data_IF_484760526321
#
_entry.id   IF_484760526321
#
_cell.length_a   1.000
_cell.length_b   1.000
_cell.length_c   1.000
_cell.angle_alpha   90.00
_cell.angle_beta   90.00
_cell.angle_gamma   90.00
#
_symmetry.space_group_name_H-M   'P 1'
#
loop_
_entity.id
_entity.type
_entity.pdbx_description
1 polymer ?
#
# COMPACT_ATOMS: atom_id res chain seq x y z
N UNK A 1 -0.05 4.50 1.18
CA UNK A 1 1.09 3.80 -0.42
C UNK A 1 -0.25 3.48 -1.10
N UNK A 2 -1.32 2.38 -0.66
CA UNK A 2 -1.97 1.61 -1.45
C UNK A 2 -2.90 2.60 -2.13
N UNK A 3 -3.80 3.67 -1.75
CA UNK A 3 -4.37 4.41 -2.10
C UNK A 3 -3.54 5.49 -3.16
N UNK A 4 -2.59 5.85 -2.89
CA UNK A 4 -1.89 6.35 -3.95
C UNK A 4 -1.47 5.66 -5.18
N UNK A 5 -0.76 4.28 -5.00
CA UNK A 5 -0.61 3.37 -6.10
C UNK A 5 -2.06 3.30 -6.58
N UNK A 6 -2.93 3.23 -6.31
CA UNK A 6 -4.22 2.79 -6.93
C UNK A 6 -4.66 4.54 -7.58
N UNK A 7 -4.71 5.52 -6.90
CA UNK A 7 -4.66 6.78 -7.93
C UNK A 7 -3.34 7.00 -8.53
N UNK A 8 -1.91 6.35 -8.93
CA UNK A 8 -1.51 6.80 -9.71
C UNK A 8 -1.55 6.07 -11.21
N UNK A 9 -1.60 4.55 -10.97
CA UNK A 9 -2.18 3.47 -12.12
C UNK A 9 -3.46 4.16 -12.53
N UNK A 10 -4.58 4.21 -11.92
CA UNK A 10 -6.05 4.51 -12.49
C UNK A 10 -5.58 5.82 -13.38
N UNK A 11 -5.41 7.24 -12.84
CA UNK A 11 -5.40 8.36 -13.58
C UNK A 11 -4.42 8.92 -13.62
N UNK A 12 -3.20 8.44 -12.66
CA UNK A 12 -1.89 9.41 -12.97
C UNK A 12 -2.02 11.01 -11.94
N UNK A 13 -2.78 11.21 -10.95
CA UNK A 13 -3.56 12.32 -10.01
C UNK A 13 -2.96 12.08 -8.62
N UNK A 14 -2.46 13.09 -8.04
CA UNK A 14 -2.21 12.85 -6.88
C UNK A 14 -3.91 12.48 -5.98
N UNK A 15 -3.62 11.62 -5.13
CA UNK A 15 -4.76 11.53 -4.04
C UNK A 15 -5.12 12.95 -3.12
N UNK A 16 -6.36 13.36 -2.86
CA UNK A 16 -7.18 14.56 -2.64
C UNK A 16 -6.80 14.11 -1.08
N UNK A 17 -6.64 15.24 0.01
CA UNK A 17 -6.59 15.24 1.23
C UNK A 17 -7.91 14.32 1.87
N UNK A 18 -9.09 14.98 1.22
CA UNK A 18 -10.36 13.79 1.64
C UNK A 18 -10.09 12.45 1.20
N UNK A 19 -9.91 12.15 0.19
CA UNK A 19 -9.25 10.37 0.24
C UNK A 19 -8.73 9.89 0.44
N UNK A 20 -7.53 10.63 1.14
CA UNK A 20 -6.73 10.24 1.83
C UNK A 20 -7.20 9.87 3.07
N UNK A 21 -8.55 10.59 3.82
CA UNK A 21 -8.96 10.25 4.95
C UNK A 21 -10.13 9.47 4.96
N UNK A 22 -11.10 8.90 4.37
CA UNK A 22 -12.00 8.28 4.04
C UNK A 22 -11.33 6.89 4.43
N UNK A 23 -12.42 6.04 4.93
CA UNK A 23 -12.33 4.69 5.74
C UNK A 23 -13.54 4.27 5.39
N UNK A 24 -13.06 2.94 4.80
CA UNK A 24 -14.77 2.25 4.51
C UNK A 24 -15.28 2.84 3.54
N UNK A 25 -14.64 3.26 2.15
CA UNK A 25 -15.91 3.44 1.16
C UNK A 25 -15.70 1.94 0.27
N UNK A 26 -17.06 2.05 -0.42
CA UNK A 26 -16.93 0.95 -1.01
C UNK A 26 -16.17 0.70 -2.32
N UNK A 27 -15.94 2.15 -2.90
CA UNK A 27 -15.07 2.33 -4.04
C UNK A 27 -14.04 3.21 -3.87
N UNK A 28 -12.99 3.38 -4.16
CA UNK A 28 -11.56 4.42 -4.26
C UNK A 28 -11.35 4.26 -5.98
N UNK A 29 -11.14 4.97 -6.82
CA UNK A 29 -10.62 5.03 -7.93
C UNK A 29 -10.73 3.83 -8.58
N UNK A 30 -11.70 3.07 -8.79
CA UNK A 30 -11.94 1.71 -9.48
C UNK A 30 -11.49 1.17 -8.96
N UNK A 31 -11.04 0.98 -7.66
CA UNK A 31 -11.18 -0.36 -6.64
C UNK A 31 -12.03 -0.71 -5.66
N UNK A 32 -12.29 -2.16 -5.32
CA UNK A 32 -13.58 -2.55 -4.77
C UNK A 32 -12.78 -2.97 -3.69
N UNK A 33 -13.59 -2.29 -2.53
CA UNK A 33 -13.61 -3.07 -1.11
C UNK A 33 -14.48 -4.66 -0.89
N UNK A 34 -13.62 -5.77 -0.81
CA UNK A 34 -13.81 -6.67 -1.03
C UNK A 34 -14.49 -7.51 0.67
N UNK A 35 -14.17 -6.80 1.60
CA UNK A 35 -14.41 -7.12 2.87
C UNK A 35 -14.31 -5.98 3.75
N UNK A 36 -14.95 -5.87 4.34
CA UNK A 36 -15.07 -4.50 5.50
C UNK A 36 -15.16 -4.81 7.26
N UNK A 37 -14.67 -4.97 8.64
CA UNK A 37 -15.11 -5.07 9.59
C UNK A 37 -15.89 -3.91 10.01
N UNK A 38 -16.57 -3.26 10.82
CA UNK A 38 -17.30 -2.31 11.58
C UNK A 38 -16.04 -1.10 11.89
N UNK A 39 -15.77 0.05 11.35
CA UNK A 39 -14.84 1.11 11.99
C UNK A 39 -14.61 0.84 13.12
N UNK A 40 -13.66 0.89 13.27
CA UNK A 40 -13.05 0.92 14.84
C UNK A 40 -11.78 1.58 15.12
N UNK A 41 -11.22 1.49 16.63
CA UNK A 41 -10.06 1.76 16.20
C UNK A 41 -9.42 1.11 17.31
N UNK A 42 -9.92 -0.15 17.41
CA UNK A 42 -9.46 -1.47 18.04
C UNK A 42 -8.86 -2.49 16.94
N UNK A 43 -8.05 -3.41 17.72
CA UNK A 43 -7.44 -4.16 17.29
C UNK A 43 -7.81 -5.57 16.17
N UNK A 44 -9.41 -5.59 16.54
CA UNK A 44 -10.03 -6.26 15.04
C UNK A 44 -10.29 -5.35 13.56
N UNK A 45 -10.01 -4.32 13.39
CA UNK A 45 -10.26 -3.90 12.33
C UNK A 45 -9.66 -4.37 11.16
N UNK A 46 -10.11 -4.53 10.05
CA UNK A 46 -10.22 -6.08 8.89
C UNK A 46 -10.45 -5.08 7.73
N UNK A 47 -9.81 -4.77 6.51
CA UNK A 47 -9.84 -3.87 5.74
C UNK A 47 -9.29 -4.60 3.95
N UNK A 48 -10.17 -5.46 2.98
CA UNK A 48 -9.67 -6.06 1.84
C UNK A 48 -10.21 -4.96 1.04
N UNK A 49 -9.33 -4.89 -0.07
CA UNK A 49 -9.33 -3.94 -1.68
C UNK A 49 -8.58 -5.09 -2.32
N UNK A 50 -9.07 -4.19 -3.70
CA UNK A 50 -9.07 -5.00 -4.84
C UNK A 50 -8.63 -4.06 -6.21
N UNK A 51 -7.69 -3.54 -6.60
CA UNK A 51 -7.79 -2.91 -8.17
C UNK A 51 -7.34 -3.58 -9.27
N UNK A 52 -8.52 -4.44 -10.12
CA UNK A 52 -7.58 -4.33 -11.75
C UNK A 52 -8.05 -3.50 -12.31
N UNK A 53 -7.05 -2.96 -13.01
CA UNK A 53 -6.57 -1.90 -13.98
C UNK A 53 -5.73 -2.95 -15.24
N UNK A 54 -5.75 -1.72 -15.93
CA UNK A 54 -4.80 -1.88 -17.40
C UNK A 54 -3.60 -1.42 -17.54
N UNK A 55 -1.99 -1.78 -17.77
CA UNK A 55 -1.34 -1.17 -18.22
C UNK A 55 -1.86 -0.07 -19.34
N UNK A 56 -1.79 0.78 -19.61
CA UNK A 56 -1.93 1.42 -21.03
C UNK A 56 -1.18 1.10 -22.26
N UNK A 57 -2.20 0.35 -23.09
CA UNK A 57 -1.04 -0.34 -24.29
C UNK A 57 -0.88 1.04 -24.65
N UNK A 58 1.10 0.88 -25.19
CA UNK A 58 1.65 1.44 -25.76
C UNK A 58 0.83 1.72 -27.31
N UNK A 59 1.35 2.89 -28.21
CA UNK A 59 0.64 2.98 -29.33
C UNK A 59 1.08 1.22 -30.55
N UNK A 60 2.42 0.85 -30.29
CA UNK A 60 2.87 -0.80 -30.84
C UNK A 60 1.88 -1.34 -30.75
N UNK A 61 1.71 -1.84 -29.11
CA UNK A 61 0.51 -2.78 -29.07
C UNK A 61 -0.73 -3.23 -28.95
N UNK A 62 -1.25 -1.36 -29.41
CA UNK A 62 -2.37 -0.83 -30.00
C UNK A 62 -2.64 -1.46 -31.34
N UNK A 63 -1.73 -1.49 -32.62
CA UNK A 63 -1.60 -1.67 -33.49
C UNK A 63 -1.29 -3.22 -33.38
N UNK A 64 -0.76 -3.95 -33.08
CA UNK A 64 -0.62 -5.41 -32.89
C UNK A 64 -1.77 -6.30 -32.26
N UNK A 65 -2.48 -5.52 -31.77
CA UNK A 65 -3.47 -6.45 -30.74
C UNK A 65 -4.82 -6.31 -31.51
N UNK A 66 -5.01 -5.74 -32.27
CA UNK A 66 -6.62 -5.11 -32.44
C UNK A 66 -7.50 -4.77 -31.62
N UNK A 67 -8.64 -4.71 -31.79
CA UNK A 67 -9.75 -3.85 -30.92
C UNK A 67 -10.09 -4.53 -29.83
N UNK A 68 -10.22 -6.08 -30.41
CA UNK A 68 -11.02 -6.93 -29.76
C UNK A 68 -10.64 -7.99 -28.73
N UNK A 69 -9.44 -8.18 -28.23
CA UNK A 69 -9.58 -9.18 -27.51
C UNK A 69 -8.37 -8.49 -26.43
N UNK A 70 -8.62 -8.41 -25.30
CA UNK A 70 -8.48 -7.62 -23.78
C UNK A 70 -7.40 -8.98 -23.57
N UNK A 71 -5.66 -8.98 -23.77
CA UNK A 71 -4.63 -9.83 -23.00
C UNK A 71 -4.74 -9.75 -21.71
N UNK A 72 -4.18 -10.53 -21.07
CA UNK A 72 -3.73 -10.01 -19.39
C UNK A 72 -2.70 -9.73 -19.62
N UNK A 73 -1.67 -9.47 -20.68
CA UNK A 73 -0.13 -9.25 -20.67
C UNK A 73 -0.32 -7.42 -20.40
N UNK A 74 -1.43 -7.43 -20.80
CA UNK A 74 -1.52 -5.80 -19.68
C UNK A 74 -2.66 -5.16 -18.89
N UNK A 75 -2.54 -6.00 -17.70
CA UNK A 75 -3.54 -6.29 -16.96
C UNK A 75 -2.69 -6.06 -15.28
N UNK A 76 -3.62 -4.91 -14.65
CA UNK A 76 -2.46 -4.72 -13.15
C UNK A 76 -3.17 -4.85 -11.87
N UNK A 77 -3.10 -6.30 -11.20
CA UNK A 77 -3.84 -6.33 -10.33
C UNK A 77 -3.15 -6.09 -8.71
N UNK A 78 -3.58 -5.03 -8.48
CA UNK A 78 -3.53 -4.89 -6.78
C UNK A 78 -3.86 -5.23 -5.66
N UNK A 79 -3.92 -5.94 -4.85
CA UNK A 79 -4.51 -6.36 -3.37
C UNK A 79 -3.98 -5.89 -2.59
N UNK A 80 -5.01 -5.33 -1.48
CA UNK A 80 -4.53 -4.91 -0.26
C UNK A 80 -5.33 -5.28 0.94
N UNK A 81 -4.66 -5.76 2.23
CA UNK A 81 -5.31 -5.98 3.13
C UNK A 81 -4.58 -5.32 4.63
N UNK A 82 -5.68 -4.52 5.05
CA UNK A 82 -4.91 -4.08 6.39
C UNK A 82 -5.00 -5.15 7.51
N UNK A 83 -3.58 -5.02 8.52
CA UNK A 83 -3.26 -6.12 9.22
C UNK A 83 -2.84 -4.65 10.97
N UNK A 84 -3.33 -5.55 11.49
CA UNK A 84 -3.11 -4.64 13.35
C UNK A 84 -1.35 -5.62 13.39
N UNK A 85 -1.01 -6.52 13.00
CA UNK A 85 0.09 -7.50 13.50
C UNK A 85 0.40 -7.85 12.05
N UNK A 86 1.97 -7.91 12.60
CA UNK A 86 2.89 -8.63 11.42
C UNK A 86 2.71 -9.76 10.91
N UNK A 87 2.13 -10.69 12.03
CA UNK A 87 1.89 -12.26 12.06
C UNK A 87 0.86 -12.40 12.27
N UNK A 88 -0.38 -13.52 12.62
CA UNK A 88 -1.41 -14.46 13.30
C UNK A 88 -2.11 -14.99 12.29
N UNK A 89 -2.91 -15.64 13.41
CA UNK A 89 -3.95 -16.39 12.66
C UNK A 89 -4.70 -15.51 10.99
N UNK A 90 -5.44 -14.45 11.12
CA UNK A 90 -5.99 -13.46 10.56
C UNK A 90 -5.51 -13.00 8.65
N UNK A 91 -3.42 -12.85 9.63
CA UNK A 91 -2.65 -12.63 8.41
C UNK A 91 -2.54 -13.96 7.65
N UNK A 92 -2.59 -15.30 8.11
CA UNK A 92 -2.47 -16.45 7.17
C UNK A 92 -3.64 -16.73 6.38
N UNK A 93 -5.14 -16.65 7.24
CA UNK A 93 -6.02 -16.75 6.25
C UNK A 93 -6.42 -15.20 5.43
N UNK A 94 -5.92 -14.33 5.59
CA UNK A 94 -5.77 -12.91 4.49
C UNK A 94 -5.18 -13.78 3.22
N UNK A 95 -3.51 -14.13 3.65
CA UNK A 95 -2.79 -14.22 2.46
C UNK A 95 -3.07 -15.68 1.96
N UNK A 96 -3.75 -16.69 2.65
CA UNK A 96 -4.70 -17.73 1.98
C UNK A 96 -5.52 -17.19 0.72
N UNK A 97 -6.60 -16.29 0.96
CA UNK A 97 -7.59 -15.91 0.34
C UNK A 97 -7.08 -14.82 -0.75
N UNK A 98 -6.01 -13.94 -0.42
CA UNK A 98 -5.20 -12.97 -1.46
C UNK A 98 -4.47 -13.49 -2.63
N UNK A 99 -3.95 -14.97 -2.43
CA UNK A 99 -3.12 -15.89 -3.29
C UNK A 99 -3.95 -17.07 -3.52
N UNK A 100 -4.88 -16.76 -3.18
CA UNK A 100 -5.64 -18.35 -4.03
C UNK A 100 -5.47 -18.70 -5.46
N UNK A 101 -5.82 -17.62 -5.96
CA UNK A 101 -6.26 -17.19 -7.72
C UNK A 101 -4.90 -17.20 -8.92
N UNK A 102 -4.26 -15.94 -7.70
CA UNK A 102 -2.90 -15.69 -8.27
C UNK A 102 -1.96 -15.31 -7.16
N UNK A 103 -0.32 -15.91 -7.43
CA UNK A 103 0.35 -15.38 -6.50
C UNK A 103 1.25 -14.49 -7.03
N UNK A 104 1.62 -13.16 -6.02
CA UNK A 104 1.83 -12.13 -6.72
C UNK A 104 3.17 -11.84 -7.62
N UNK A 105 3.34 -10.98 -8.19
CA UNK A 105 5.18 -11.08 -8.26
C UNK A 105 5.67 -10.47 -7.14
N UNK A 106 4.89 -9.53 -6.63
CA UNK A 106 5.59 -8.69 -5.68
C UNK A 106 4.29 -8.38 -3.95
N UNK A 107 5.16 -8.83 -2.95
CA UNK A 107 4.11 -8.52 -1.90
C UNK A 107 5.14 -7.47 -1.44
N UNK A 108 4.55 -6.39 -0.88
CA UNK A 108 5.07 -5.35 0.30
C UNK A 108 4.43 -5.07 1.40
N UNK A 109 5.11 -5.65 2.48
CA UNK A 109 4.37 -5.16 3.83
C UNK A 109 5.21 -3.96 4.77
N UNK A 110 4.14 -3.88 5.24
CA UNK A 110 4.42 -2.89 6.23
C UNK A 110 3.96 -3.20 8.15
N UNK A 111 4.62 -3.42 8.78
CA UNK A 111 4.14 -3.39 10.08
C UNK A 111 4.83 -2.45 10.79
N UNK A 112 4.77 -2.39 12.31
CA UNK A 112 5.89 -2.13 13.39
C UNK A 112 4.79 -1.58 14.44
N UNK A 113 4.28 -0.16 14.05
CA UNK A 113 3.31 0.58 14.76
C UNK A 113 2.38 -0.32 16.00
N UNK A 114 1.30 -1.12 15.65
CA UNK A 114 0.44 -1.55 16.38
C UNK A 114 1.08 -2.79 17.06
N UNK A 115 2.22 -3.62 16.33
CA UNK A 115 2.41 -4.88 16.62
C UNK A 115 3.31 -4.60 18.42
N UNK A 116 4.01 -2.92 18.19
CA UNK A 116 4.86 -2.72 19.52
C UNK A 116 3.72 -1.70 20.41
N UNK A 117 2.65 -1.26 20.22
CA UNK A 117 2.12 -0.35 21.10
C UNK A 117 0.49 -1.16 21.04
N UNK A 118 -0.06 -1.35 20.56
CA UNK A 118 -1.43 -2.16 21.29
C UNK A 118 -1.54 -3.63 21.69
N UNK A 119 -0.52 -4.00 21.53
CA UNK A 119 -0.77 -5.90 21.66
C UNK A 119 0.07 -6.64 23.12
N UNK A 120 -0.70 -6.41 24.27
CA UNK A 120 -0.22 -7.05 25.95
C UNK A 120 0.91 -8.14 25.61
N UNK A 121 0.71 -8.74 24.48
CA UNK A 121 2.19 -10.09 24.74
C UNK A 121 2.95 -9.76 23.96
N UNK A 122 3.41 -8.54 23.52
CA UNK A 122 4.38 -7.63 23.14
C UNK A 122 5.04 -6.69 23.95
N UNK A 123 5.51 -7.50 25.54
CA UNK A 123 6.06 -6.81 26.37
C UNK A 123 7.25 -5.98 25.98
N UNK A 124 8.13 -4.94 25.90
CA UNK A 124 9.35 -4.70 25.50
C UNK A 124 10.35 -5.42 26.82
N UNK A 125 11.67 -6.55 26.40
CA UNK A 125 12.30 -6.50 26.87
C UNK A 125 13.59 -5.75 27.24
N UNK A 126 14.56 -5.65 28.15
CA UNK A 126 15.62 -4.70 27.96
C UNK A 126 16.91 -5.44 27.54
N UNK A 127 17.66 -4.99 26.45
CA UNK A 127 18.61 -5.19 25.73
C UNK A 127 19.65 -5.07 27.27
N UNK A 128 21.11 -5.27 26.25
CA UNK A 128 22.54 -5.16 27.61
C UNK A 128 22.75 -3.75 27.76
N UNK A 129 21.77 -2.36 26.90
CA UNK A 129 22.71 -1.48 27.29
C UNK A 129 20.99 -0.73 27.65
N UNK A 130 19.83 -1.41 28.79
CA UNK A 130 18.65 -0.94 29.05
C UNK A 130 17.83 -0.47 28.22
N UNK A 131 18.07 -0.41 26.36
CA UNK A 131 16.87 -0.37 25.75
C UNK A 131 15.57 -0.72 24.82
N UNK A 132 14.93 -0.54 25.23
CA UNK A 132 13.46 -1.40 24.75
C UNK A 132 14.13 -2.33 23.40
N UNK A 133 13.54 -3.93 23.48
CA UNK A 133 13.46 -4.39 22.57
C UNK A 133 12.37 -5.75 22.20
N UNK A 134 12.07 -6.10 21.26
CA UNK A 134 10.53 -6.44 21.08
C UNK A 134 10.79 -8.05 19.92
N UNK A 135 11.39 -8.82 21.38
CA UNK A 135 10.87 -10.56 20.83
C UNK A 135 10.04 -11.45 20.04
N UNK A 136 8.88 -10.95 20.58
CA UNK A 136 7.44 -11.81 20.52
C UNK A 136 7.32 -10.91 18.92
N UNK A 137 7.54 -9.89 18.32
CA UNK A 137 7.33 -8.78 16.85
C UNK A 137 8.87 -9.58 16.19
N UNK A 138 9.22 -9.81 16.63
CA UNK A 138 10.74 -10.22 15.85
C UNK A 138 10.16 -11.75 15.42
N UNK A 139 10.04 -12.77 16.19
CA UNK A 139 9.36 -13.84 15.74
C UNK A 139 8.18 -14.29 15.22
N UNK A 140 7.32 -12.69 15.27
CA UNK A 140 5.65 -13.12 14.30
C UNK A 140 6.41 -12.91 12.64
N UNK A 141 7.52 -11.77 12.91
CA UNK A 141 8.02 -11.51 11.47
C UNK A 141 8.73 -12.75 10.95
N UNK A 142 9.30 -13.10 11.56
CA UNK A 142 9.93 -14.82 10.93
C UNK A 142 9.28 -15.93 10.85
N UNK A 143 8.01 -15.85 11.66
CA UNK A 143 6.56 -16.43 11.43
C UNK A 143 6.24 -16.59 9.74
N UNK A 144 6.24 -15.12 9.46
CA UNK A 144 5.86 -14.46 8.02
C UNK A 144 6.39 -14.93 7.48
N UNK A 145 7.33 -14.93 7.33
CA UNK A 145 8.53 -14.87 6.22
C UNK A 145 8.42 -16.54 5.86
N UNK A 146 8.57 -17.43 6.96
CA UNK A 146 8.66 -18.45 6.98
C UNK A 146 7.30 -19.18 5.99
N UNK A 147 5.93 -18.43 6.31
CA UNK A 147 4.76 -18.76 5.82
C UNK A 147 4.76 -18.32 4.17
N UNK A 148 4.85 -17.46 3.93
CA UNK A 148 5.13 -16.60 2.56
C UNK A 148 5.81 -17.39 1.86
N UNK A 149 7.24 -17.64 2.16
CA UNK A 149 8.05 -18.99 1.35
C UNK A 149 7.77 -19.78 1.49
N UNK A 150 6.95 -20.65 2.49
CA UNK A 150 5.86 -22.10 1.74
C UNK A 150 5.20 -21.65 0.56
N UNK A 151 4.23 -20.56 1.07
CA UNK A 151 2.87 -20.44 -0.26
C UNK A 151 3.62 -19.96 -1.73
N UNK A 152 4.77 -19.30 -1.95
CA UNK A 152 5.51 -19.14 -2.39
C UNK A 152 5.87 -20.53 -3.27
N UNK A 153 6.51 -21.44 -2.46
CA UNK A 153 7.19 -22.36 -3.05
C UNK A 153 5.76 -23.71 -3.20
N UNK A 154 4.51 -23.28 -2.81
CA UNK A 154 3.45 -23.72 -3.33
C UNK A 154 3.24 -23.82 -4.49
N UNK A 155 3.10 -22.26 -4.69
CA UNK A 155 3.22 -21.78 -6.10
C UNK A 155 3.53 -22.12 -7.19
N UNK A 156 4.73 -22.34 -7.15
CA UNK A 156 5.74 -22.49 -8.13
C UNK A 156 5.98 -24.23 -8.33
N UNK A 157 5.27 -24.57 -7.45
CA UNK A 157 5.38 -26.21 -7.42
C UNK A 157 4.33 -26.55 -8.43
N UNK A 158 2.70 -25.67 -8.15
CA UNK A 158 1.96 -26.11 -9.06
C UNK A 158 2.15 -25.13 -10.42
N UNK A 159 2.91 -24.58 -10.63
CA UNK A 159 3.09 -24.08 -12.09
C UNK A 159 2.46 -22.68 -11.54
N UNK A 160 1.91 -21.97 -10.83
CA UNK A 160 0.87 -20.94 -10.78
C UNK A 160 2.02 -19.75 -10.90
N UNK A 161 3.12 -19.74 -10.56
CA UNK A 161 4.46 -18.62 -10.28
C UNK A 161 5.28 -19.10 -10.95
N UNK A 162 5.59 -18.05 -12.21
CA UNK A 162 6.55 -18.53 -13.17
C UNK A 162 8.14 -18.28 -12.45
N UNK A 163 8.40 -16.80 -11.79
CA UNK A 163 9.05 -16.51 -11.41
C UNK A 163 9.24 -16.06 -10.21
N UNK A 164 10.32 -15.86 -9.12
CA UNK A 164 10.21 -15.74 -7.47
C UNK A 164 9.44 -14.35 -7.31
N UNK A 165 8.79 -14.33 -6.11
CA UNK A 165 7.87 -13.26 -5.61
C UNK A 165 9.15 -11.84 -5.01
N UNK A 166 9.03 -10.69 -5.60
CA UNK A 166 9.64 -10.04 -5.07
C UNK A 166 9.10 -9.82 -3.80
N UNK A 167 9.63 -9.64 -2.56
CA UNK A 167 9.55 -9.64 -1.15
C UNK A 167 10.01 -8.65 -0.59
N UNK A 168 9.33 -7.43 -0.50
CA UNK A 168 9.45 -5.93 0.34
C UNK A 168 9.50 -5.85 1.42
N UNK A 169 10.00 -5.62 2.65
CA UNK A 169 9.71 -5.16 3.97
C UNK A 169 9.50 -3.64 3.82
N UNK A 170 8.74 -2.93 4.35
CA UNK A 170 8.78 -1.33 4.32
C UNK A 170 9.00 -1.12 5.66
N UNK A 171 9.44 -0.15 5.72
CA UNK A 171 10.03 -0.30 7.28
C UNK A 171 8.99 0.81 7.74
N UNK A 172 8.66 1.28 8.71
CA UNK A 172 7.56 2.21 9.54
C UNK A 172 8.32 3.66 9.59
N UNK A 173 7.80 4.52 8.98
CA UNK A 173 7.91 5.95 8.76
C UNK A 173 7.91 6.26 9.87
N UNK A 174 8.82 7.97 10.39
CA UNK A 174 9.23 8.17 11.89
C UNK A 174 8.07 9.00 12.49
N UNK A 175 7.58 8.67 13.29
CA UNK A 175 6.15 9.60 13.96
C UNK A 175 7.50 10.72 15.07
N UNK A 176 6.53 11.52 15.69
CA UNK A 176 6.60 13.09 16.36
C UNK A 176 7.26 12.54 17.20
N UNK A 177 7.70 13.25 18.07
CA UNK A 177 8.17 13.29 19.98
C UNK A 177 6.82 13.24 20.83
N UNK A 178 5.92 14.16 19.84
CA UNK A 178 4.70 14.32 20.65
C UNK A 178 2.94 13.83 19.14
N UNK A 179 2.59 12.86 20.16
CA UNK A 179 1.80 12.20 18.89
C UNK A 179 0.25 12.39 19.33
N UNK A 180 -1.09 12.59 18.64
CA UNK A 180 -2.27 12.70 18.57
C UNK A 180 -2.75 11.84 18.21
N UNK A 181 -4.17 11.03 18.72
CA UNK A 181 -4.80 9.90 18.00
C UNK A 181 -4.90 8.58 19.06
N UNK A 182 -5.59 7.83 18.45
CA UNK A 182 -5.71 6.38 18.74
C UNK A 182 -4.81 5.28 18.72
N UNK A 183 -3.61 5.66 18.10
CA UNK A 183 -2.40 4.65 17.71
C UNK A 183 -1.92 4.05 19.03
N UNK A 184 -1.26 4.69 19.89
CA UNK A 184 -0.94 4.63 21.18
C UNK A 184 -1.55 4.65 22.33
N UNK A 185 -3.61 4.38 22.39
CA UNK A 185 -3.99 4.60 23.20
C UNK A 185 -3.20 3.46 24.22
N UNK A 186 -3.43 4.03 25.78
CA UNK A 186 -3.10 3.48 26.73
C UNK A 186 -1.73 3.51 27.40
N UNK A 187 -0.75 4.76 26.52
CA UNK A 187 0.06 4.79 27.08
C UNK A 187 0.06 6.53 27.71
N UNK A 188 0.40 6.89 28.83
CA UNK A 188 -0.27 8.04 29.44
C UNK A 188 0.59 8.95 28.47
N UNK A 189 0.49 10.56 28.47
CA UNK A 189 0.90 11.84 27.41
C UNK A 189 2.45 12.04 27.04
N UNK A 190 2.96 11.12 27.84
CA UNK A 190 4.66 10.99 28.13
C UNK A 190 5.60 10.02 27.11
N UNK A 191 4.50 8.91 26.75
CA UNK A 191 5.28 7.76 26.11
C UNK A 191 5.70 7.86 24.32
N UNK A 192 5.27 9.18 24.19
CA UNK A 192 5.25 9.38 22.70
C UNK A 192 6.50 9.11 22.27
N UNK A 193 7.84 9.55 22.58
CA UNK A 193 9.30 10.10 22.48
C UNK A 193 9.93 8.79 22.61
N UNK A 194 9.82 7.86 23.75
CA UNK A 194 9.90 6.41 24.12
C UNK A 194 9.73 5.23 22.78
N UNK A 195 8.25 5.56 21.96
CA UNK A 195 7.71 4.52 21.16
C UNK A 195 8.37 5.53 19.69
N UNK A 196 9.03 6.58 19.45
CA UNK A 196 9.95 6.73 18.64
C UNK A 196 11.72 6.28 18.19
N UNK A 197 11.82 6.11 19.19
CA UNK A 197 12.78 5.11 19.34
C UNK A 197 13.14 3.96 19.46
N UNK A 198 11.46 3.34 19.66
CA UNK A 198 11.69 1.62 19.67
C UNK A 198 11.24 1.71 18.05
N UNK A 199 10.15 2.66 17.66
CA UNK A 199 9.75 1.76 16.39
C UNK A 199 11.64 2.27 15.51
N UNK A 200 12.45 3.23 15.51
CA UNK A 200 13.50 3.63 14.95
C UNK A 200 14.34 2.09 15.21
N UNK A 201 14.71 1.77 16.39
CA UNK A 201 15.16 0.35 16.84
C UNK A 201 14.51 -0.99 16.18
N UNK A 202 13.24 -1.08 16.48
CA UNK A 202 11.89 -2.03 15.47
C UNK A 202 12.84 -1.88 14.41
N UNK A 203 12.82 -1.24 13.61
CA UNK A 203 12.92 -1.17 12.06
C UNK A 203 14.46 -1.62 11.93
N UNK A 204 15.31 -0.76 12.14
CA UNK A 204 16.81 -1.27 12.02
C UNK A 204 16.69 -3.14 12.88
N UNK A 205 16.38 -3.71 13.75
CA UNK A 205 16.39 -4.81 14.39
C UNK A 205 15.37 -5.97 13.17
N UNK A 206 14.67 -5.54 12.53
CA UNK A 206 13.98 -6.65 11.60
C UNK A 206 15.36 -6.77 9.99
N UNK A 207 16.21 -5.96 9.94
CA UNK A 207 17.00 -5.99 8.75
C UNK A 207 18.05 -7.38 8.77
N UNK A 208 18.29 -7.85 9.72
CA UNK A 208 18.82 -9.15 9.85
C UNK A 208 17.70 -10.04 9.20
N UNK A 209 16.92 -10.47 9.98
CA UNK A 209 15.75 -10.88 9.86
C UNK A 209 15.20 -10.82 7.89
N UNK A 210 15.07 -10.09 8.00
CA UNK A 210 14.60 -9.91 6.00
C UNK A 210 15.94 -10.32 5.20
N UNK A 211 16.91 -9.91 5.16
CA UNK A 211 18.05 -10.50 4.80
C UNK A 211 18.29 -11.97 4.81
N UNK A 212 18.15 -13.07 5.84
CA UNK A 212 17.97 -14.20 5.80
C UNK A 212 16.85 -14.20 5.49
N UNK A 213 16.21 -14.25 4.82
CA UNK A 213 14.79 -14.27 4.49
C UNK A 213 14.92 -14.58 2.72
N UNK A 214 15.73 -13.62 2.51
CA UNK A 214 15.78 -13.14 0.90
C UNK A 214 14.39 -11.83 0.84
N UNK A 215 14.24 -11.15 1.62
CA UNK A 215 13.81 -10.12 1.62
C UNK A 215 14.22 -8.82 1.40
N UNK A 216 13.95 -7.72 0.40
CA UNK A 216 14.21 -6.87 0.47
C UNK A 216 13.86 -5.40 1.17
N UNK A 217 14.53 -4.70 2.16
CA UNK A 217 14.40 -3.63 2.86
C UNK A 217 13.99 -2.44 2.14
N UNK A 218 12.50 -1.75 2.15
CA UNK A 218 12.61 -0.47 1.72
C UNK A 218 12.60 0.24 3.01
N UNK A 219 13.50 1.11 3.10
CA UNK A 219 13.89 1.84 4.42
C UNK A 219 13.39 3.48 4.26
N UNK A 220 11.84 3.51 4.39
CA UNK A 220 10.98 4.48 4.76
C UNK A 220 11.45 5.66 6.07
N UNK A 221 11.68 4.64 6.77
CA UNK A 221 12.15 5.55 7.81
C UNK A 221 13.50 6.18 7.45
N UNK A 222 14.51 6.01 6.82
CA UNK A 222 15.50 6.85 6.68
C UNK A 222 15.01 7.82 5.67
N UNK A 223 14.69 7.66 4.82
CA UNK A 223 13.62 8.29 2.99
C UNK A 223 12.77 9.79 4.10
N UNK A 224 12.49 9.34 4.90
CA UNK A 224 11.36 10.61 5.76
C UNK A 224 11.95 11.03 6.88
N UNK A 225 12.98 10.59 7.81
CA UNK A 225 13.25 11.28 8.72
C UNK A 225 13.75 12.53 8.42
N UNK A 226 14.09 13.15 7.77
CA UNK A 226 14.84 14.55 7.38
C UNK A 226 13.41 15.14 6.78
N UNK A 227 12.89 14.80 6.69
CA UNK A 227 11.20 15.33 5.71
C UNK A 227 10.11 16.27 6.23
N UNK A 228 9.73 15.26 7.48
CA UNK A 228 8.95 15.09 8.88
C UNK A 228 8.41 16.40 9.19
N UNK A 229 9.06 18.14 9.04
CA UNK A 229 8.71 19.21 9.32
C UNK A 229 7.86 19.44 7.76
N UNK A 230 8.16 18.87 7.10
CA UNK A 230 7.21 19.20 5.86
C UNK A 230 6.04 18.31 5.30
N UNK A 231 6.20 17.48 5.28
CA UNK A 231 5.02 15.99 4.88
C UNK A 231 3.92 15.07 6.10
N UNK A 232 4.77 15.91 7.27
CA UNK A 232 3.84 14.80 8.36
C UNK A 232 2.61 15.55 8.82
N UNK A 233 1.78 15.07 9.00
CA UNK A 233 0.50 15.75 9.13
C UNK A 233 0.79 16.22 10.88
N UNK A 234 -0.23 16.95 11.23
CA UNK A 234 -0.37 17.62 13.16
C UNK A 234 -0.73 16.90 13.79
N UNK A 235 -0.90 14.96 13.68
CA UNK A 235 -1.11 14.48 14.44
C UNK A 235 0.14 13.74 15.16
N UNK A 236 1.06 13.72 14.28
CA UNK A 236 2.55 13.39 14.77
C UNK A 236 2.75 12.05 13.98
N UNK A 237 1.46 11.25 13.03
CA UNK A 237 1.89 9.50 12.71
C UNK A 237 1.45 9.67 11.30
N UNK A 238 0.62 10.56 10.87
CA UNK A 238 0.16 10.17 9.24
C UNK A 238 0.95 11.96 8.44
N UNK A 239 1.21 10.84 7.25
CA UNK A 239 1.99 11.63 5.78
C UNK A 239 0.35 12.61 5.34
N UNK A 240 1.22 13.25 4.28
CA UNK A 240 0.66 14.11 3.35
C UNK A 240 0.73 13.30 2.36
N UNK A 241 -0.63 13.64 1.03
CA UNK A 241 -0.23 13.01 0.41
C UNK A 241 0.88 13.17 -0.59
N UNK A 242 1.03 14.17 -0.92
CA UNK A 242 2.93 14.41 -1.46
C UNK A 242 3.93 13.17 -1.02
N UNK A 243 3.72 12.84 0.53
CA UNK A 243 4.63 12.05 0.82
C UNK A 243 4.44 10.75 0.69
N UNK A 244 3.27 10.10 0.52
CA UNK A 244 3.03 9.24 -0.33
C UNK A 244 2.68 9.19 -1.88
N UNK A 245 2.95 9.79 -2.51
CA UNK A 245 3.53 10.28 -3.67
C UNK A 245 5.28 10.17 -3.96
N UNK A 246 5.68 10.55 -3.57
CA UNK A 246 6.94 10.02 -2.92
C UNK A 246 7.61 8.63 -2.49
N UNK A 247 6.65 8.15 -1.42
CA UNK A 247 7.17 6.51 -1.03
C UNK A 247 6.61 5.79 -2.64
N UNK A 248 5.57 5.73 -2.85
CA UNK A 248 5.21 5.12 -3.96
C UNK A 248 6.01 5.30 -5.22
N UNK A 249 6.77 6.34 -5.33
CA UNK A 249 8.13 6.30 -6.17
C UNK A 249 9.12 5.39 -5.78
N UNK A 250 9.63 5.61 -4.53
CA UNK A 250 10.69 5.26 -4.38
C UNK A 250 10.00 3.65 -4.20
N UNK A 251 9.34 2.92 -3.40
CA UNK A 251 8.78 1.35 -4.09
C UNK A 251 8.58 1.18 -5.50
N UNK A 252 7.96 2.01 -6.78
CA UNK A 252 8.41 2.07 -8.59
C UNK A 252 9.84 1.69 -8.64
N UNK A 253 10.42 2.43 -8.04
CA UNK A 253 12.53 2.60 -8.16
C UNK A 253 12.80 1.83 -8.01
N UNK A 254 12.26 1.00 -6.92
CA UNK A 254 12.87 0.08 -6.04
C UNK A 254 12.60 -1.12 -6.66
N UNK A 255 11.45 -1.54 -7.55
CA UNK A 255 11.03 -2.44 -8.64
C UNK A 255 11.68 -2.61 -9.89
N UNK A 256 11.75 -1.20 -10.06
CA UNK A 256 12.66 -1.23 -11.92
C UNK A 256 13.81 -1.82 -11.60
N UNK A 257 14.18 -1.47 -10.51
CA UNK A 257 16.03 -1.90 -9.99
C UNK A 257 15.95 -3.20 -10.26
N UNK A 258 15.12 -3.39 -9.20
CA UNK A 258 15.16 -5.25 -8.89
C UNK A 258 15.07 -6.26 -9.81
N UNK A 259 14.18 -5.44 -11.02
CA UNK A 259 13.76 -6.33 -12.39
C UNK A 259 14.54 -5.64 -13.47
N UNK A 260 16.00 -5.07 -13.01
CA UNK A 260 16.93 -4.47 -13.78
C UNK A 260 16.49 -3.63 -14.87
N UNK A 261 15.29 -2.76 -14.52
CA UNK A 261 14.92 -1.92 -15.69
C UNK A 261 15.82 -0.81 -15.48
N UNK A 262 16.33 -0.59 -14.72
CA UNK A 262 16.68 0.73 -13.79
C UNK A 262 15.83 1.84 -13.55
N UNK A 263 16.30 3.17 -12.94
CA UNK A 263 15.64 3.95 -12.36
C UNK A 263 14.48 4.25 -13.60
N UNK A 264 13.61 4.59 -13.40
CA UNK A 264 12.55 5.57 -13.58
C UNK A 264 13.05 6.74 -14.02
N UNK A 265 13.48 6.78 -15.37
CA UNK A 265 14.05 8.64 -15.79
C UNK A 265 12.85 9.24 -16.60
N UNK A 266 12.83 10.34 -16.09
CA UNK A 266 12.20 11.73 -16.84
C UNK A 266 12.12 11.01 -18.18
N UNK A 267 10.58 10.80 -18.64
CA UNK A 267 11.10 10.55 -20.27
C UNK A 267 11.43 11.42 -21.15
N UNK A 268 12.47 11.50 -21.74
CA UNK A 268 13.13 12.01 -22.54
C UNK A 268 12.45 12.43 -23.85
N UNK A 269 11.61 14.23 -23.93
CA UNK A 269 10.97 14.59 -24.82
C UNK A 269 11.99 14.22 -26.47
N UNK A 270 11.85 13.53 -27.03
CA UNK A 270 12.14 13.22 -28.65
C UNK A 270 12.28 14.35 -29.13
N UNK A 271 13.02 15.41 -29.74
CA UNK A 271 12.68 16.57 -30.22
C UNK A 271 11.98 16.30 -31.48
N UNK A 272 12.15 14.76 -32.21
CA UNK A 272 11.65 14.93 -33.54
C UNK A 272 10.19 14.50 -33.82
N UNK A 273 9.85 13.82 -32.15
CA UNK A 273 8.56 13.39 -31.99
C UNK A 273 7.50 14.15 -31.20
N UNK A 274 6.19 14.17 -31.81
CA UNK A 274 5.10 14.72 -31.09
C UNK A 274 4.43 14.12 -29.52
N UNK A 275 5.26 12.80 -29.72
CA UNK A 275 4.59 11.64 -29.11
C UNK A 275 5.27 11.88 -27.49
N UNK A 276 5.02 11.26 -26.67
CA UNK A 276 5.38 10.92 -25.28
C UNK A 276 5.27 9.73 -24.68
N UNK A 277 6.33 8.67 -24.52
CA UNK A 277 6.19 7.10 -24.35
C UNK A 277 5.20 6.64 -25.61
N UNK A 278 5.15 7.03 -26.62
CA UNK A 278 4.33 6.89 -28.09
C UNK A 278 2.79 7.72 -27.51
N UNK A 279 2.28 8.26 -26.42
CA UNK A 279 1.16 8.57 -26.86
C UNK A 279 1.32 10.03 -27.25
N UNK A 280 0.48 10.41 -28.40
CA UNK A 280 0.59 11.86 -28.53
C UNK A 280 -0.13 12.48 -27.77
N UNK A 281 0.64 14.09 -27.72
CA UNK A 281 0.85 15.12 -26.95
C UNK A 281 -0.89 15.55 -26.84
N UNK A 282 -1.54 15.75 -27.90
CA UNK A 282 -3.20 15.84 -27.89
C UNK A 282 -3.85 14.77 -27.48
N UNK A 283 -3.33 13.47 -27.59
CA UNK A 283 -4.23 12.47 -26.62
C UNK A 283 -4.46 12.20 -25.03
N UNK A 284 -3.47 12.82 -24.69
CA UNK A 284 -2.85 13.33 -23.47
C UNK A 284 -4.02 14.49 -22.75
N UNK A 285 -4.62 15.70 -23.33
CA UNK A 285 -5.44 16.16 -23.00
C UNK A 285 -6.97 15.74 -23.61
N UNK A 286 -7.28 14.38 -24.47
CA UNK A 286 -8.66 13.86 -24.17
C UNK A 286 -8.53 13.24 -23.05
N UNK A 287 -7.80 12.63 -22.75
CA UNK A 287 -8.07 11.88 -21.59
C UNK A 287 -9.29 12.51 -20.53
N UNK A 288 -8.79 13.92 -20.17
CA UNK A 288 -9.59 14.61 -19.87
C UNK A 288 -10.97 14.90 -20.12
N UNK A 289 -11.20 14.80 -21.54
CA UNK A 289 -12.55 14.47 -22.28
C UNK A 289 -13.61 13.61 -22.49
N UNK A 290 -12.55 12.10 -22.11
CA UNK A 290 -12.87 10.61 -21.82
C UNK A 290 -13.10 10.80 -20.74
N UNK A 291 -12.89 11.41 -19.40
CA UNK A 291 -13.18 10.99 -18.17
C UNK A 291 -14.72 11.58 -17.89
N UNK A 292 -14.75 13.22 -18.82
CA UNK A 292 -16.05 13.22 -18.49
C UNK A 292 -17.28 12.86 -19.36
N UNK A 293 -16.75 12.23 -20.80
CA UNK A 293 -17.60 11.05 -20.91
C UNK A 293 -17.94 9.88 -19.92
N UNK A 294 -17.17 9.60 -19.05
CA UNK A 294 -17.37 8.27 -18.34
C UNK A 294 -17.92 8.81 -17.26
N UNK A 295 -17.79 10.23 -16.80
CA UNK A 295 -18.81 10.63 -15.52
C UNK A 295 -20.35 11.04 -16.32
N UNK A 296 -20.62 11.15 -17.62
CA UNK A 296 -22.02 11.51 -17.91
C UNK A 296 -22.63 9.86 -18.11
N UNK A 297 -21.60 9.03 -18.17
CA UNK A 297 -22.51 7.72 -18.14
C UNK A 297 -22.55 7.09 -16.97
N UNK A 298 -22.01 7.81 -15.69
CA UNK A 298 -22.62 7.58 -14.32
C UNK A 298 -23.55 8.19 -13.57
N UNK A 299 -24.66 8.39 -14.46
CA UNK A 299 -26.01 9.21 -14.12
C UNK A 299 -27.06 8.15 -14.52
N UNK A 300 -27.21 6.67 -13.79
CA UNK A 300 -28.71 6.78 -13.69
C UNK A 300 -29.88 7.60 -13.36
N UNK A 301 -30.24 8.10 -13.81
CA UNK A 301 -31.61 8.74 -13.45
C UNK A 301 -32.62 7.47 -12.74
N UNK A 302 -32.42 7.04 -11.71
CA UNK A 302 -33.44 6.48 -11.43
C UNK A 302 -32.71 6.39 -9.62
N UNK A 303 -33.30 7.39 -8.74
CA UNK A 303 -33.26 7.06 -6.90
C UNK A 303 -34.18 8.22 -7.16
N UNK A 304 -35.43 7.65 -6.87
CA UNK A 304 -36.64 7.74 -6.59
C UNK A 304 -36.58 8.02 -5.29
N UNK A 305 -36.75 9.22 -5.16
CA UNK A 305 -36.73 10.33 -3.88
C UNK A 305 -38.10 9.52 -2.67
N UNK A 306 -37.03 8.66 -1.81
CA UNK A 306 -37.96 7.96 -0.44
C UNK A 306 -38.42 9.69 0.23
N UNK A 307 -40.03 9.75 0.03
CA UNK A 307 -40.58 10.93 0.42
C UNK A 307 -39.97 11.14 2.27
N UNK A 308 -39.86 12.59 2.35
CA UNK A 308 -39.99 13.06 3.79
C UNK A 308 -41.12 12.75 4.31
N UNK A 309 -41.60 11.45 5.27
CA UNK A 309 -42.66 12.01 6.00
C UNK A 309 -42.25 12.21 7.37
N UNK A 310 -42.84 13.37 7.40
CA UNK A 310 -42.84 13.70 8.63
C UNK A 310 -44.15 14.19 9.23
N UNK A 311 -44.54 14.24 10.51
CA UNK A 311 -45.86 13.97 11.27
C UNK A 311 -46.59 12.38 11.67
N UNK A 312 -46.57 12.27 12.79
CA UNK A 312 -47.64 12.03 13.74
C UNK A 312 -47.27 11.72 14.76
N UNK A 313 -47.06 12.60 16.67
CA UNK A 313 -48.03 11.93 17.69
C UNK A 313 -46.53 11.51 18.71
#
# INVERSE_FOLDING_TARGET
>A
MYKDLVALVHDGHLMGDAEKRAKGEQCYRGDYCLNISELTNQTNFTEVREYRGYAPLTHEERTLFGQRNWNWSNSILIRFGFITRAYNEYVEQLLNVLTEDHFPDVICINSTFWDISRWEEVRPSKDKNGFNYYPTFQRKVEQLCKFIHGKEMDAIHRGILLQPCLKIWRTSMPIAAETKGGVLEGTGENNSAMYREDIARCNLNLIPIMNENNWDVLDANFWFRNCQNEFRENDGIHWTAHAHRWLTNIFLSHLAEAWGLGWPTYPKRDPSSKTFKGVNLSELFTIESEMDKLNELKAPDDIVAAERVDAFQ
#
